data_IF_919200268571
#
_entry.id   IF_919200268571
#
_cell.length_a   1.000
_cell.length_b   1.000
_cell.length_c   1.000
_cell.angle_alpha   90.00
_cell.angle_beta   90.00
_cell.angle_gamma   90.00
#
_symmetry.space_group_name_H-M   'P 1'
#
loop_
_entity.id
_entity.type
_entity.pdbx_description
1 polymer ?
#
# COMPACT_ATOMS: atom_id res chain seq x y z
N UNK A 1 6.43 -4.98 11.58
CA UNK A 1 7.21 -6.29 10.79
C UNK A 1 7.72 -5.87 9.78
N UNK A 2 9.10 -7.24 9.67
CA UNK A 2 10.20 -6.57 8.25
C UNK A 2 9.33 -7.83 7.28
N UNK A 3 9.35 -6.95 6.03
CA UNK A 3 9.19 -7.88 4.69
C UNK A 3 10.01 -8.47 4.61
N UNK A 4 10.36 -9.36 4.40
CA UNK A 4 11.60 -10.74 3.44
C UNK A 4 11.70 -9.76 2.03
N UNK A 5 13.06 -9.24 1.70
CA UNK A 5 13.78 -9.06 0.71
C UNK A 5 14.10 -9.98 -0.76
N UNK A 6 13.56 -11.01 -0.18
CA UNK A 6 13.29 -12.14 -1.23
C UNK A 6 12.40 -12.18 -2.10
N UNK A 7 11.80 -11.77 -3.52
CA UNK A 7 10.77 -11.82 -4.09
C UNK A 7 11.22 -12.19 -5.48
N UNK A 8 10.05 -13.21 -5.89
CA UNK A 8 10.67 -13.68 -7.28
C UNK A 8 10.24 -12.73 -8.10
N UNK A 9 11.20 -12.19 -8.98
CA UNK A 9 10.93 -11.07 -9.96
C UNK A 9 10.00 -11.80 -11.13
N UNK A 10 9.85 -12.94 -11.22
CA UNK A 10 8.46 -13.28 -12.08
C UNK A 10 7.32 -13.06 -11.80
N UNK A 11 7.15 -13.20 -10.36
CA UNK A 11 5.96 -13.18 -9.78
C UNK A 11 5.53 -11.67 -9.53
N UNK A 12 6.73 -10.41 -9.19
CA UNK A 12 6.59 -9.16 -9.28
C UNK A 12 7.91 -8.71 -9.29
N UNK A 13 8.14 -7.78 -10.77
CA UNK A 13 9.27 -6.95 -10.45
C UNK A 13 9.52 -5.43 -10.17
N UNK A 14 9.83 -5.05 -9.32
CA UNK A 14 9.44 -3.38 -9.23
C UNK A 14 10.45 -2.54 -9.58
N UNK A 15 11.12 -2.88 -10.37
CA UNK A 15 12.76 -2.49 -11.05
C UNK A 15 11.18 -1.76 -12.30
N UNK A 16 10.39 -2.42 -12.94
CA UNK A 16 9.48 -1.71 -13.97
C UNK A 16 8.73 -0.55 -13.83
N UNK A 17 8.73 0.23 -12.58
CA UNK A 17 8.25 1.17 -12.14
C UNK A 17 9.39 2.41 -11.01
N UNK A 18 10.15 1.83 -11.56
CA UNK A 18 11.68 2.70 -10.26
C UNK A 18 11.33 4.14 -10.95
N UNK A 19 11.45 4.16 -12.85
CA UNK A 19 10.98 6.08 -13.13
C UNK A 19 9.97 6.63 -12.62
N UNK A 20 8.83 5.52 -12.97
CA UNK A 20 7.58 6.26 -12.27
C UNK A 20 7.91 6.46 -10.55
N UNK A 21 7.76 6.07 -9.82
CA UNK A 21 8.67 6.19 -8.24
C UNK A 21 9.50 7.63 -8.28
N UNK A 22 10.57 7.69 -8.90
CA UNK A 22 11.55 8.53 -8.87
C UNK A 22 10.60 9.90 -9.48
N UNK A 23 9.58 9.96 -10.59
CA UNK A 23 9.44 10.89 -10.76
C UNK A 23 7.90 11.80 -10.10
N UNK A 24 7.29 10.41 -9.19
CA UNK A 24 6.42 10.83 -8.45
C UNK A 24 6.91 11.60 -6.98
N UNK A 25 7.84 10.31 -6.51
CA UNK A 25 8.39 11.06 -5.28
C UNK A 25 9.49 12.10 -4.83
N UNK A 26 10.13 12.29 -6.07
CA UNK A 26 11.52 12.63 -6.40
C UNK A 26 12.29 12.68 -5.06
N UNK A 27 13.40 13.28 -4.47
CA UNK A 27 14.23 13.52 -3.25
C UNK A 27 13.84 12.40 -2.48
N UNK A 28 12.40 12.04 -2.24
CA UNK A 28 11.99 11.72 -1.06
C UNK A 28 12.02 9.96 -0.81
N UNK A 29 13.10 9.57 -0.68
CA UNK A 29 13.33 8.01 -0.74
C UNK A 29 12.26 7.12 0.09
N UNK A 30 12.07 7.54 1.33
CA UNK A 30 11.52 6.87 2.10
C UNK A 30 10.30 6.31 1.78
N UNK A 31 9.23 7.42 0.51
CA UNK A 31 8.03 7.35 0.00
C UNK A 31 8.03 6.27 -0.96
N UNK A 32 9.44 6.24 -1.75
CA UNK A 32 10.20 5.37 -2.60
C UNK A 32 9.64 3.87 -1.81
N UNK A 33 10.68 3.87 -1.05
CA UNK A 33 11.37 2.22 -0.16
C UNK A 33 9.87 2.30 0.77
N UNK A 34 9.11 2.84 1.32
CA UNK A 34 7.41 2.62 1.52
C UNK A 34 6.65 1.96 1.04
N UNK A 35 6.78 2.41 -0.29
CA UNK A 35 5.87 1.83 -1.96
C UNK A 35 6.17 0.43 -2.54
N UNK A 36 7.98 0.35 -2.45
CA UNK A 36 8.18 -0.39 -2.47
C UNK A 36 8.38 -1.61 -1.67
N UNK A 37 8.39 -1.94 -0.43
CA UNK A 37 8.03 -2.66 0.64
C UNK A 37 6.61 -3.29 0.76
N UNK A 38 5.61 -2.01 0.76
CA UNK A 38 4.15 -2.63 0.51
C UNK A 38 4.18 -3.15 -0.68
N UNK A 39 4.09 -2.83 -1.93
CA UNK A 39 3.86 -3.77 -2.87
C UNK A 39 4.25 -5.23 -3.09
N UNK A 40 5.86 -5.21 -2.46
CA UNK A 40 6.70 -6.42 -2.24
C UNK A 40 5.72 -7.42 -1.34
N UNK A 41 5.13 -6.85 -0.08
CA UNK A 41 4.09 -7.31 0.70
C UNK A 41 2.81 -8.01 -0.31
N UNK A 42 2.53 -7.27 -0.67
CA UNK A 42 1.19 -7.56 -1.10
C UNK A 42 1.32 -8.18 -2.61
N UNK A 43 2.57 -7.93 -3.99
CA UNK A 43 2.16 -8.91 -4.84
C UNK A 43 3.87 -9.92 -4.91
N UNK A 44 4.33 -9.71 -3.84
CA UNK A 44 5.90 -10.73 -4.00
C UNK A 44 5.14 -12.29 -3.86
N UNK A 45 4.17 -12.32 -3.77
CA UNK A 45 3.28 -13.54 -3.09
C UNK A 45 4.15 -14.70 -2.17
N UNK A 46 5.11 -13.91 -1.99
CA UNK A 46 6.07 -15.15 -0.78
C UNK A 46 4.92 -14.62 0.95
N UNK A 47 3.77 -14.17 1.41
CA UNK A 47 2.78 -14.34 1.86
C UNK A 47 1.73 -14.21 1.51
N UNK A 48 0.69 -15.24 2.21
CA UNK A 48 -0.62 -15.79 1.69
C UNK A 48 -1.50 -14.27 2.71
N UNK A 49 -1.04 -13.97 3.72
CA UNK A 49 -1.79 -13.07 4.75
C UNK A 49 -0.38 -12.70 5.92
N UNK A 50 -1.15 -11.71 6.95
CA UNK A 50 -0.38 -11.37 7.88
C UNK A 50 -0.28 -12.10 9.02
N UNK A 51 -0.41 -13.31 9.36
CA UNK A 51 -0.38 -13.97 9.97
C UNK A 51 0.67 -14.85 9.85
N UNK A 52 1.51 -15.21 8.27
CA UNK A 52 2.33 -15.98 7.82
C UNK A 52 3.78 -14.49 8.13
N UNK A 53 3.60 -13.40 7.98
CA UNK A 53 4.71 -12.68 8.25
C UNK A 53 5.13 -12.32 9.21
N UNK A 54 3.74 -12.43 10.45
CA UNK A 54 3.90 -11.92 11.73
C UNK A 54 4.63 -13.30 12.28
N UNK A 55 4.35 -14.87 11.85
CA UNK A 55 5.35 -15.75 12.38
C UNK A 55 6.85 -15.68 12.14
N UNK A 56 7.04 -15.61 10.88
CA UNK A 56 8.21 -15.32 10.43
C UNK A 56 8.57 -14.28 11.40
N UNK A 57 8.69 -13.36 11.79
CA UNK A 57 9.18 -11.86 12.32
C UNK A 57 9.20 -12.20 13.88
N UNK A 58 8.27 -13.44 14.45
CA UNK A 58 7.91 -13.80 15.98
C UNK A 58 8.80 -14.39 16.22
N UNK A 59 9.57 -15.43 15.22
CA UNK A 59 10.82 -16.22 15.62
C UNK A 59 11.82 -15.56 15.00
N UNK A 60 11.76 -14.60 14.43
CA UNK A 60 13.22 -13.68 14.34
C UNK A 60 13.56 -13.18 15.18
N UNK A 61 12.77 -12.20 16.20
CA UNK A 61 13.00 -11.00 16.92
C UNK A 61 12.65 -11.54 18.54
N UNK A 62 13.60 -11.45 19.06
CA UNK A 62 13.57 -11.82 20.42
C UNK A 62 12.43 -10.55 21.60
N UNK A 63 12.54 -9.61 20.54
CA UNK A 63 11.59 -8.35 21.66
C UNK A 63 10.05 -8.51 21.15
N UNK A 64 9.85 -9.24 20.17
CA UNK A 64 8.49 -9.79 20.03
C UNK A 64 8.32 -10.77 20.76
N UNK A 65 9.29 -12.00 21.13
CA UNK A 65 8.80 -13.14 22.13
C UNK A 65 8.85 -12.49 23.46
N UNK A 66 9.87 -11.47 23.93
CA UNK A 66 9.58 -11.28 25.21
C UNK A 66 8.34 -10.32 25.52
N UNK A 67 7.49 -9.60 24.47
CA UNK A 67 6.54 -8.76 24.48
C UNK A 67 5.24 -9.30 24.60
N UNK A 68 5.16 -10.74 23.72
CA UNK A 68 3.76 -11.64 23.69
C UNK A 68 3.70 -12.67 24.54
N UNK A 69 5.27 -13.18 24.45
CA UNK A 69 5.25 -14.93 24.98
C UNK A 69 5.09 -15.87 24.57
N UNK A 70 3.86 -15.81 23.65
CA UNK A 70 3.56 -16.86 22.95
C UNK A 70 3.31 -16.43 21.42
N UNK A 71 3.23 -16.74 20.34
CA UNK A 71 2.41 -16.92 18.62
C UNK A 71 1.61 -16.39 18.52
N UNK A 72 0.69 -17.50 19.65
CA UNK A 72 -0.83 -17.15 19.58
C UNK A 72 -1.03 -15.83 20.52
N UNK A 73 -0.63 -15.41 21.15
CA UNK A 73 -1.11 -14.15 21.84
C UNK A 73 -0.17 -13.10 21.31
N UNK A 74 0.84 -13.15 20.33
CA UNK A 74 0.65 -12.54 19.21
C UNK A 74 -0.32 -12.09 17.91
N UNK A 75 -0.80 -13.51 17.47
CA UNK A 75 -2.07 -13.28 16.52
C UNK A 75 -3.25 -12.77 16.95
N UNK A 76 -3.66 -12.42 18.77
CA UNK A 76 -4.87 -11.87 18.74
C UNK A 76 -4.30 -10.18 18.98
N UNK A 77 -3.08 -9.83 18.80
CA UNK A 77 -3.47 -8.60 18.42
C UNK A 77 -3.21 -7.66 16.81
N UNK A 78 -3.49 -9.11 15.87
CA UNK A 78 -3.20 -8.67 14.71
C UNK A 78 -4.68 -8.10 13.98
N UNK A 79 -4.51 -7.02 12.98
CA UNK A 79 -5.98 -6.98 12.44
C UNK A 79 -5.97 -7.16 11.16
N UNK A 80 -7.13 -8.39 11.01
CA UNK A 80 -7.32 -8.92 9.79
C UNK A 80 -6.25 -9.52 9.12
N UNK A 81 -6.03 -10.54 10.35
CA UNK A 81 -4.73 -11.44 10.38
C UNK A 81 -4.25 -12.53 9.33
N UNK A 82 -5.68 -12.71 8.78
CA UNK A 82 -6.15 -14.06 7.61
C UNK A 82 -6.15 -13.16 6.31
N UNK A 83 -5.96 -11.78 6.24
CA UNK A 83 -5.78 -11.39 4.99
C UNK A 83 -4.71 -10.06 4.83
N UNK A 84 -4.07 -10.06 3.57
CA UNK A 84 -2.89 -9.54 3.22
C UNK A 84 -3.47 -7.49 3.79
N UNK A 85 -2.67 -7.44 5.03
CA UNK A 85 -3.16 -6.09 5.53
C UNK A 85 -1.92 -5.64 6.02
N UNK A 86 -1.72 -4.31 5.78
CA UNK A 86 -0.09 -3.73 6.45
C UNK A 86 -0.90 -2.41 7.14
N UNK A 87 0.31 -1.78 8.41
CA UNK A 87 0.10 -0.17 8.60
C UNK A 87 1.21 0.30 7.90
N UNK A 88 1.12 1.34 7.74
CA UNK A 88 2.64 2.25 6.67
C UNK A 88 2.63 3.26 7.87
N UNK A 89 3.57 2.96 9.24
CA UNK A 89 3.96 4.36 9.63
C UNK A 89 4.91 5.68 8.78
N UNK A 90 4.49 6.72 8.74
CA UNK A 90 4.41 7.66 8.02
C UNK A 90 4.62 9.21 8.77
N UNK A 91 5.45 9.99 9.38
CA UNK A 91 5.41 11.14 9.92
C UNK A 91 4.43 12.43 9.12
N UNK A 92 3.87 12.99 9.84
CA UNK A 92 3.02 13.90 9.37
C UNK A 92 3.48 14.87 8.34
N UNK A 93 3.52 15.18 7.46
CA UNK A 93 4.01 15.96 6.40
C UNK A 93 4.73 15.41 5.34
N UNK A 94 4.77 14.16 5.56
CA UNK A 94 5.89 13.74 4.55
C UNK A 94 5.26 13.08 3.21
N UNK A 95 3.98 13.00 3.23
CA UNK A 95 3.82 13.23 2.13
C UNK A 95 3.05 11.61 1.44
N UNK A 96 2.15 11.37 2.48
CA UNK A 96 1.67 9.99 2.71
C UNK A 96 0.73 9.80 1.16
N UNK A 97 0.03 10.45 0.84
CA UNK A 97 -0.81 10.40 -0.14
C UNK A 97 -0.63 9.87 -1.51
N UNK A 98 1.36 10.63 -1.50
CA UNK A 98 1.98 9.95 -2.79
C UNK A 98 2.12 8.35 -2.85
N UNK A 99 2.63 7.69 -1.28
CA UNK A 99 2.90 6.48 -1.08
C UNK A 99 1.33 5.97 -1.78
N UNK A 100 0.13 6.23 -1.37
CA UNK A 100 -1.12 5.52 -1.32
C UNK A 100 -1.60 6.08 -2.97
N UNK A 101 -1.36 6.79 -3.50
CA UNK A 101 -1.44 6.92 -5.38
C UNK A 101 -0.14 6.11 -5.52
N UNK A 102 0.55 5.83 -5.29
CA UNK A 102 1.82 5.09 -6.18
C UNK A 102 1.84 3.48 -5.93
N UNK A 103 0.89 3.00 -4.87
CA UNK A 103 0.89 1.88 -4.26
C UNK A 103 -0.87 1.36 -5.50
N UNK A 104 -1.84 2.11 -5.10
CA UNK A 104 -2.79 2.17 -6.13
C UNK A 104 -2.47 2.00 -7.91
N UNK A 105 -1.50 3.09 -8.10
CA UNK A 105 -1.79 3.03 -9.57
C UNK A 105 -0.40 1.78 -9.95
N UNK A 106 0.22 1.53 -9.31
CA UNK A 106 0.87 0.08 -9.93
C UNK A 106 0.09 -1.41 -9.42
N UNK A 107 -0.93 -1.24 -8.72
CA UNK A 107 -1.64 -1.96 -8.47
C UNK A 107 -2.80 -2.48 -9.43
N UNK A 108 -2.55 -1.03 -10.88
CA UNK A 108 -4.16 -1.53 -11.63
C UNK A 108 -3.16 -1.34 -12.45
N UNK A 109 -2.10 -1.01 -12.61
CA UNK A 109 -0.90 -1.34 -13.74
C UNK A 109 -0.65 -2.89 -14.10
N UNK A 110 -0.54 -3.36 -12.59
CA UNK A 110 -0.49 -4.99 -12.56
C UNK A 110 -1.67 -5.73 -13.32
N UNK A 111 -2.43 -4.83 -12.67
CA UNK A 111 -3.94 -5.77 -12.96
C UNK A 111 -4.43 -6.31 -11.78
N UNK A 112 -3.81 -6.64 -10.55
CA UNK A 112 -4.64 -6.91 -9.61
C UNK A 112 -5.72 -6.40 -8.72
N UNK A 113 -6.17 -5.51 -9.26
CA UNK A 113 -7.15 -4.58 -8.55
C UNK A 113 -8.48 -3.79 -9.81
N UNK A 114 -9.21 -4.25 -9.95
CA UNK A 114 -10.57 -3.09 -10.77
C UNK A 114 -10.65 -2.12 -9.46
N UNK A 115 -10.47 -1.73 -8.29
CA UNK A 115 -11.15 -0.51 -7.91
C UNK A 115 -10.13 -0.65 -6.36
N UNK A 116 -10.47 0.99 -5.85
CA UNK A 116 -9.58 0.76 -4.58
C UNK A 116 -10.36 2.05 -3.99
N UNK A 117 -10.56 1.88 -2.99
CA UNK A 117 -11.78 3.03 -1.48
C UNK A 117 -10.64 3.30 -0.97
N UNK A 118 -10.35 4.60 -0.91
CA UNK A 118 -9.77 6.22 0.27
C UNK A 118 -10.79 6.18 1.35
N UNK A 119 -10.47 5.75 2.64
CA UNK A 119 -11.23 6.12 3.87
C UNK A 119 -10.50 7.57 4.22
N UNK A 120 -11.13 8.43 4.85
CA UNK A 120 -11.12 9.33 5.10
C UNK A 120 -12.22 9.99 6.61
N UNK A 121 -11.16 11.05 7.24
CA UNK A 121 -12.00 11.51 8.30
C UNK A 121 -12.58 12.38 8.26
N UNK A 122 -12.55 13.49 7.33
CA UNK A 122 -13.37 14.79 6.87
C UNK A 122 -13.52 14.87 5.34
N UNK A 123 -14.96 15.49 4.83
CA UNK A 123 -14.77 15.68 3.79
C UNK A 123 -13.54 16.66 3.41
N UNK A 124 -12.84 17.40 4.07
CA UNK A 124 -12.07 18.54 3.19
C UNK A 124 -11.03 17.75 2.97
N UNK A 125 -10.53 16.54 3.67
CA UNK A 125 -9.35 15.78 3.41
C UNK A 125 -9.60 14.96 2.53
N UNK A 126 -10.92 14.66 1.79
CA UNK A 126 -11.23 13.77 0.98
C UNK A 126 -11.23 14.77 -0.14
N UNK A 127 -11.48 15.72 -0.09
CA UNK A 127 -11.78 16.97 -1.25
C UNK A 127 -10.19 16.82 -2.12
N UNK A 128 -9.44 17.45 -0.71
CA UNK A 128 -7.93 17.56 -1.42
C UNK A 128 -7.03 16.88 -1.72
N UNK A 129 -7.72 15.56 -1.24
CA UNK A 129 -7.27 14.04 -1.46
C UNK A 129 -7.69 13.75 -3.51
N UNK A 130 -8.92 14.05 -3.17
CA UNK A 130 -9.53 13.36 -4.76
C UNK A 130 -8.66 14.43 -5.63
N UNK A 131 -8.31 16.45 -5.33
CA UNK A 131 -8.51 17.08 -6.08
C UNK A 131 -6.43 16.44 -7.18
N UNK A 132 -6.02 16.29 -6.05
CA UNK A 132 -4.73 15.83 -5.77
C UNK A 132 -4.00 14.40 -7.13
N UNK A 133 -5.33 13.72 -6.72
CA UNK A 133 -5.38 12.09 -7.46
C UNK A 133 -5.35 12.79 -8.76
N UNK A 134 -6.21 13.35 -8.75
CA UNK A 134 -7.14 13.62 -10.85
C UNK A 134 -5.61 14.36 -11.31
N UNK A 135 -5.60 15.04 -10.55
CA UNK A 135 -4.18 15.87 -10.73
C UNK A 135 -2.98 14.93 -11.32
N UNK A 136 -2.59 14.36 -10.30
CA UNK A 136 -1.40 13.01 -10.66
C UNK A 136 -1.80 11.88 -12.06
N UNK A 137 -3.04 11.91 -12.12
CA UNK A 137 -3.68 11.07 -12.95
C UNK A 137 -3.43 11.73 -14.54
N UNK A 138 -4.02 12.88 -14.12
CA UNK A 138 -3.62 14.39 -15.78
C UNK A 138 -2.23 14.27 -16.08
N UNK A 139 -1.54 13.77 -15.12
CA UNK A 139 0.11 14.32 -15.54
C UNK A 139 0.56 13.48 -16.66
N UNK A 140 0.85 13.84 -17.71
CA UNK A 140 1.32 12.78 -18.97
C UNK A 140 2.40 11.81 -18.46
N UNK A 141 3.56 12.97 -18.00
CA UNK A 141 4.81 12.06 -17.42
C UNK A 141 4.52 11.09 -16.98
N UNK A 142 3.82 11.04 -15.41
CA UNK A 142 3.60 9.85 -14.78
C UNK A 142 2.84 8.79 -15.80
N UNK A 143 1.95 9.04 -16.45
CA UNK A 143 1.11 8.02 -17.36
C UNK A 143 2.45 7.39 -17.90
N UNK A 144 3.10 8.65 -19.24
CA UNK A 144 3.90 7.08 -20.26
C UNK A 144 5.57 6.41 -19.20
N UNK A 145 5.85 7.26 -18.17
CA UNK A 145 6.67 6.29 -17.27
C UNK A 145 5.74 4.89 -16.41
N UNK A 146 4.57 4.36 -16.90
CA UNK A 146 3.89 3.26 -16.29
C UNK A 146 4.03 2.45 -17.58
N UNK A 147 4.12 1.11 -17.65
CA UNK A 147 4.21 -0.03 -18.66
C UNK A 147 3.18 -0.38 -19.32
N UNK A 148 2.90 -0.28 -20.37
CA UNK A 148 1.48 -0.47 -20.99
C UNK A 148 0.42 -1.32 -21.49
N UNK A 149 0.95 -2.19 -19.73
CA UNK A 149 -0.14 -2.84 -19.45
C UNK A 149 -1.79 -2.37 -19.31
N UNK A 150 -2.63 -2.31 -19.59
CA UNK A 150 -4.49 -2.17 -19.16
C UNK A 150 -4.82 -0.86 -19.01
N UNK A 151 -4.75 -0.27 -20.06
CA UNK A 151 -5.37 1.52 -19.63
C UNK A 151 -6.91 1.20 -20.11
N UNK A 152 -7.25 0.56 -19.01
CA UNK A 152 -8.83 -0.01 -18.70
C UNK A 152 -8.90 0.90 -17.57
N UNK A 153 -8.65 2.43 -17.52
CA UNK A 153 -9.77 3.21 -16.38
C UNK A 153 -10.58 3.53 -16.77
N UNK A 154 -11.53 3.22 -16.07
CA UNK A 154 -12.80 3.84 -15.74
C UNK A 154 -12.61 4.36 -14.16
N UNK A 155 -12.36 5.79 -13.84
CA UNK A 155 -12.39 6.13 -12.98
C UNK A 155 -13.68 6.53 -12.22
N UNK A 156 -14.32 4.91 -11.60
CA UNK A 156 -15.24 5.23 -11.02
C UNK A 156 -14.69 5.31 -9.71
N UNK A 157 -14.23 6.70 -9.06
CA UNK A 157 -14.35 6.74 -7.92
C UNK A 157 -15.31 6.89 -7.42
N UNK A 158 -15.76 5.94 -7.08
CA UNK A 158 -17.05 5.93 -6.38
C UNK A 158 -16.63 6.05 -4.80
N UNK A 159 -16.45 7.31 -4.56
CA UNK A 159 -16.41 6.96 -3.30
C UNK A 159 -18.17 7.52 -2.43
N UNK A 160 -18.48 6.63 -2.81
CA UNK A 160 -19.55 6.30 -1.05
C UNK A 160 -19.59 6.14 -0.37
N UNK A 161 -19.38 7.10 0.74
CA UNK A 161 -19.73 6.77 1.94
C UNK A 161 -21.04 6.65 2.03
N UNK A 162 -21.92 6.06 2.67
CA UNK A 162 -22.93 5.69 3.57
C UNK A 162 -22.70 5.46 4.42
N UNK A 163 -22.31 6.08 5.28
CA UNK A 163 -22.23 5.79 6.65
C UNK A 163 -23.83 5.81 7.39
N UNK A 164 -24.53 4.78 8.23
CA UNK A 164 -25.46 4.78 8.97
C UNK A 164 -24.77 5.61 10.07
N UNK A 165 -25.85 6.66 10.55
CA UNK A 165 -25.64 7.15 11.50
C UNK A 165 -24.69 6.50 12.40
N UNK A 166 -23.25 6.87 12.81
CA UNK A 166 -23.07 6.58 14.20
C UNK A 166 -22.16 4.92 14.77
N UNK A 167 -21.01 5.36 14.08
CA UNK A 167 -19.53 4.30 13.89
C UNK A 167 -18.64 4.57 13.91
N UNK A 168 -17.98 5.28 14.81
CA UNK A 168 -16.40 5.55 14.89
C UNK A 168 -15.53 4.31 14.43
N UNK A 169 -14.32 4.30 14.09
CA UNK A 169 -13.06 3.23 14.55
C UNK A 169 -12.30 4.26 13.77
#
# INVERSE_FOLDING_TARGET
LKVSPNIDPEKFDINKYEAFLDALCGERGYQKEATRVTLRYLLGGQYNNLKELAEENYHQNPVLQERYGSLENFYEHLQLPDKLSCTIDLATATGKSYVLYGIARIMFAEGVVDQVLVLCPSNTIETGLTEKFRSLSADGTLKDLLPDSYYKFLISLIIKIRFPAGMFF
#
